data_IF_074223092696
#
_entry.id   IF_074223092696
#
_cell.length_a   1.000
_cell.length_b   1.000
_cell.length_c   1.000
_cell.angle_alpha   90.00
_cell.angle_beta   90.00
_cell.angle_gamma   90.00
#
_symmetry.space_group_name_H-M   'P 1'
#
loop_
_entity.id
_entity.type
_entity.pdbx_description
1 polymer ?
#
# COMPACT_ATOMS: atom_id res chain seq x y z
N UNK A 1 -8.51 -1.76 -4.38
CA UNK A 1 -9.26 -0.51 -4.84
C UNK A 1 -9.39 0.60 -3.78
N UNK A 2 -9.96 1.68 -3.60
CA UNK A 2 -9.82 2.87 -2.97
C UNK A 2 -10.77 2.07 -1.89
N UNK A 3 -10.74 2.84 -0.75
CA UNK A 3 -11.42 2.45 0.75
C UNK A 3 -12.96 2.81 0.67
N UNK A 4 -13.66 2.61 1.01
CA UNK A 4 -15.01 3.47 1.75
C UNK A 4 -14.94 3.75 2.75
N UNK A 5 -14.25 3.87 3.88
CA UNK A 5 -14.36 4.34 5.40
C UNK A 5 -12.85 5.01 5.51
N UNK A 6 -11.83 5.46 4.72
CA UNK A 6 -10.81 6.18 5.43
C UNK A 6 -10.07 4.74 6.00
N UNK A 7 -10.65 3.93 6.09
CA UNK A 7 -8.94 2.38 6.72
C UNK A 7 -8.88 1.98 5.77
N UNK A 8 -7.70 1.89 5.89
CA UNK A 8 -6.20 0.60 4.81
C UNK A 8 -6.99 -1.04 4.89
N UNK A 9 -7.34 -1.63 3.80
CA UNK A 9 -7.42 -2.55 3.46
C UNK A 9 -7.07 -3.72 3.31
N UNK A 10 -7.02 -4.82 3.50
CA UNK A 10 -6.04 -5.79 2.81
C UNK A 10 -5.57 -5.86 1.48
N UNK A 11 -4.74 -5.82 1.32
CA UNK A 11 -3.84 -6.31 0.08
C UNK A 11 -4.32 -7.37 -0.86
N UNK A 12 -4.29 -7.31 -2.25
CA UNK A 12 -4.75 -8.55 -2.94
C UNK A 12 -3.16 -9.31 -3.30
N UNK A 13 -2.88 -10.31 -3.62
CA UNK A 13 -1.96 -11.49 -3.64
C UNK A 13 -1.24 -10.87 -5.00
N UNK A 14 -2.06 -10.56 -6.35
CA UNK A 14 -1.35 -10.37 -7.26
C UNK A 14 -0.20 -9.51 -7.99
N UNK A 15 0.06 -8.08 -6.80
CA UNK A 15 1.06 -7.51 -7.23
C UNK A 15 2.29 -8.26 -6.54
N UNK A 16 1.94 -8.96 -5.38
CA UNK A 16 3.14 -9.62 -5.01
C UNK A 16 3.51 -10.40 -5.75
N UNK A 17 2.85 -11.74 -5.99
CA UNK A 17 3.28 -12.33 -7.13
C UNK A 17 4.10 -11.87 -8.13
N UNK A 18 3.50 -11.23 -9.30
CA UNK A 18 4.72 -10.58 -10.05
C UNK A 18 5.58 -10.12 -9.48
N UNK A 19 5.95 -9.45 -8.94
CA UNK A 19 6.96 -8.91 -7.94
C UNK A 19 8.36 -10.17 -7.71
N UNK A 20 7.56 -10.79 -6.97
CA UNK A 20 8.30 -12.26 -6.55
C UNK A 20 8.97 -13.03 -7.51
N UNK A 21 7.73 -13.34 -8.83
CA UNK A 21 8.42 -14.18 -10.01
C UNK A 21 9.18 -13.16 -10.84
N UNK A 22 8.88 -12.10 -11.30
CA UNK A 22 10.10 -10.73 -11.63
C UNK A 22 11.29 -10.85 -11.17
N UNK A 23 11.64 -11.36 -9.07
CA UNK A 23 12.81 -10.95 -8.90
C UNK A 23 13.02 -9.35 -8.78
N UNK A 24 11.59 -8.18 -8.93
CA UNK A 24 11.42 -6.68 -8.94
C UNK A 24 11.07 -6.13 -7.01
N UNK A 25 12.00 -5.58 -7.00
CA UNK A 25 12.11 -5.01 -5.80
C UNK A 25 10.62 -4.25 -5.62
N UNK A 26 9.81 -4.46 -4.51
CA UNK A 26 8.36 -3.06 -4.23
C UNK A 26 8.78 -2.17 -3.56
N UNK A 27 8.52 -1.04 -3.97
CA UNK A 27 8.94 0.13 -3.53
C UNK A 27 7.20 0.91 -2.61
N UNK A 28 7.19 1.14 -1.27
CA UNK A 28 5.71 1.02 -0.59
C UNK A 28 5.38 2.82 -0.41
N UNK A 29 4.18 2.93 -0.73
CA UNK A 29 3.67 4.08 -0.69
C UNK A 29 2.73 4.32 0.09
N UNK A 30 2.58 5.16 0.83
CA UNK A 30 1.46 5.69 2.06
C UNK A 30 1.11 7.43 1.24
N UNK A 31 -0.31 7.00 1.41
CA UNK A 31 -1.07 8.40 0.35
C UNK A 31 -2.14 8.78 1.73
N UNK A 32 -1.75 9.83 2.54
CA UNK A 32 -2.36 10.15 3.86
C UNK A 32 -3.59 11.70 3.52
N UNK A 33 -4.63 11.45 3.68
CA UNK A 33 -5.85 12.57 3.89
C UNK A 33 -6.22 12.68 2.33
N UNK A 34 -6.30 11.46 1.64
CA UNK A 34 -6.99 12.02 0.48
C UNK A 34 -8.60 11.04 0.68
N UNK A 35 -8.69 10.43 1.30
CA UNK A 35 -10.14 10.32 1.36
C UNK A 35 -10.94 11.20 2.44
N UNK A 36 -10.48 11.84 2.45
CA UNK A 36 -11.15 13.18 3.59
C UNK A 36 -11.18 14.36 2.42
N UNK A 37 -10.52 14.37 1.46
CA UNK A 37 -10.61 15.15 0.15
C UNK A 37 -11.84 15.05 -0.72
N UNK A 38 -11.50 13.72 -0.73
CA UNK A 38 -12.51 12.84 -2.01
C UNK A 38 -12.79 11.28 -1.71
N UNK A 39 -13.93 11.11 -1.11
CA UNK A 39 -14.46 9.78 -1.16
C UNK A 39 -14.66 9.01 -2.11
N UNK A 40 -14.86 7.64 -1.99
CA UNK A 40 -14.51 6.40 -3.46
C UNK A 40 -16.13 6.67 -3.79
N UNK A 41 -17.28 7.06 -3.17
CA UNK A 41 -18.51 7.45 -3.96
C UNK A 41 -18.63 8.99 -4.13
N UNK A 42 -18.13 9.80 -3.37
CA UNK A 42 -18.35 11.06 -3.84
C UNK A 42 -17.47 11.96 -5.30
N UNK A 43 -18.24 12.80 -5.45
CA UNK A 43 -17.35 13.64 -7.01
C UNK A 43 -17.25 15.12 -5.78
N UNK A 44 -17.45 15.39 -4.64
CA UNK A 44 -17.47 16.48 -4.08
C UNK A 44 -16.05 16.07 -3.17
N UNK A 45 -15.49 17.35 -3.87
CA UNK A 45 -13.91 17.69 -3.54
C UNK A 45 -14.00 19.11 -1.92
N UNK A 46 -12.94 18.71 -1.21
CA UNK A 46 -12.79 19.32 -0.37
C UNK A 46 -11.33 19.89 -0.34
N UNK A 47 -10.54 21.37 0.35
CA UNK A 47 -9.69 21.76 0.27
C UNK A 47 -8.81 20.96 1.37
N UNK A 48 -7.70 20.97 1.20
CA UNK A 48 -7.09 20.24 2.32
C UNK A 48 -5.74 19.51 1.81
N UNK A 49 -4.68 19.00 2.67
CA UNK A 49 -3.30 18.72 2.71
C UNK A 49 -3.27 17.19 2.03
N UNK A 50 -2.63 16.74 1.22
CA UNK A 50 -2.64 15.31 0.97
C UNK A 50 -0.72 15.16 1.29
N UNK A 51 -0.31 14.30 2.28
CA UNK A 51 0.61 13.39 2.81
C UNK A 51 1.09 12.18 1.53
N UNK A 52 2.12 12.57 1.02
CA UNK A 52 2.32 11.42 0.46
C UNK A 52 3.83 10.53 1.06
N UNK A 53 4.21 9.60 1.45
CA UNK A 53 5.31 9.27 1.89
C UNK A 53 5.77 8.01 1.54
N UNK A 54 7.19 8.21 0.93
CA UNK A 54 8.02 7.30 0.05
C UNK A 54 8.73 6.42 0.71
N UNK A 55 8.29 4.72 1.27
CA UNK A 55 9.58 4.18 1.79
C UNK A 55 10.06 3.23 0.94
N UNK A 56 11.39 2.92 2.47
CA UNK A 56 12.25 2.46 1.38
C UNK A 56 11.98 1.17 1.00
N UNK A 57 12.51 0.31 -0.84
CA UNK A 57 12.23 -0.59 -1.11
C UNK A 57 12.14 -1.65 -0.50
N UNK A 58 11.59 -2.43 -0.25
CA UNK A 58 11.79 -3.80 0.46
C UNK A 58 11.57 -4.70 -1.24
N UNK A 59 13.15 -5.36 -0.50
CA UNK A 59 14.01 -6.35 -1.38
C UNK A 59 13.34 -7.88 -1.16
N UNK A 60 12.69 -8.37 -2.38
CA UNK A 60 12.38 -9.78 -2.79
C UNK A 60 12.50 -10.86 -2.50
N UNK A 61 14.56 -10.69 -2.38
CA UNK A 61 14.85 -12.18 -2.18
C UNK A 61 15.27 -12.05 -0.83
N UNK A 62 15.01 -11.40 -0.16
CA UNK A 62 14.50 -11.82 1.65
C UNK A 62 13.41 -12.69 1.75
N UNK A 63 11.99 -13.01 0.70
CA UNK A 63 11.30 -13.49 1.52
C UNK A 63 11.25 -15.12 0.10
N UNK A 64 12.01 -15.26 -0.30
CA UNK A 64 12.39 -16.41 -1.38
C UNK A 64 11.68 -17.42 -0.66
N UNK A 65 12.43 -17.84 0.46
CA UNK A 65 11.95 -19.39 1.57
C UNK A 65 10.77 -18.81 2.35
N UNK A 66 10.31 -17.53 2.28
CA UNK A 66 9.19 -17.48 2.61
C UNK A 66 7.75 -17.47 2.48
N UNK A 67 6.88 -17.55 2.99
CA UNK A 67 5.34 -17.75 2.54
C UNK A 67 5.09 -16.25 2.10
N UNK A 68 4.45 -15.79 0.78
CA UNK A 68 3.91 -14.69 0.09
C UNK A 68 3.05 -14.08 1.16
N UNK A 69 2.70 -14.15 2.14
CA UNK A 69 1.63 -13.78 3.01
C UNK A 69 2.42 -12.82 3.43
N UNK A 70 3.84 -13.08 4.33
CA UNK A 70 4.89 -12.51 4.93
C UNK A 70 4.90 -11.17 4.42
N UNK A 71 5.65 -11.28 3.21
CA UNK A 71 6.01 -10.07 2.17
C UNK A 71 4.85 -9.20 1.93
N UNK A 72 3.19 -9.92 2.06
CA UNK A 72 2.30 -8.89 1.86
C UNK A 72 1.64 -8.00 3.11
N UNK A 73 2.06 -9.07 4.50
CA UNK A 73 1.92 -8.43 5.62
C UNK A 73 2.57 -7.35 5.92
N UNK A 74 4.54 -7.68 5.89
CA UNK A 74 5.24 -6.50 6.25
C UNK A 74 4.97 -5.42 5.08
N UNK A 75 4.57 -5.28 4.18
CA UNK A 75 4.19 -4.13 2.79
C UNK A 75 3.46 -3.02 3.67
N UNK A 76 2.34 -4.06 4.08
CA UNK A 76 1.36 -3.98 4.59
C UNK A 76 1.36 -2.53 5.71
N UNK A 77 2.46 -3.71 6.84
CA UNK A 77 2.75 -2.83 8.09
C UNK A 77 3.54 -1.60 7.52
N UNK A 78 4.33 -1.56 6.50
CA UNK A 78 5.28 -0.29 6.32
C UNK A 78 4.31 0.40 5.90
N UNK A 79 3.04 0.24 4.82
CA UNK A 79 2.62 1.60 4.24
C UNK A 79 1.60 1.63 5.57
N UNK A 80 0.90 1.09 6.02
CA UNK A 80 0.14 1.62 7.90
C UNK A 80 1.34 2.70 8.83
N UNK A 81 2.32 2.32 8.80
CA UNK A 81 2.92 2.95 9.65
C UNK A 81 3.31 4.25 9.02
N UNK A 82 3.12 4.72 7.80
CA UNK A 82 3.47 6.29 7.15
C UNK A 82 1.75 6.76 7.28
N UNK A 83 0.56 6.05 8.20
CA UNK A 83 -0.53 7.21 8.05
C UNK A 83 -0.78 8.10 9.06
#
# INVERSE_FOLDING_TARGET
TRTRTGKMGRFKRGAFLLATELNLPIVPITIAGAYDRMSANSLKITYGKIKMTVHNPIDIHKYKEKPLKELIDDTWQVIHSGL
#
